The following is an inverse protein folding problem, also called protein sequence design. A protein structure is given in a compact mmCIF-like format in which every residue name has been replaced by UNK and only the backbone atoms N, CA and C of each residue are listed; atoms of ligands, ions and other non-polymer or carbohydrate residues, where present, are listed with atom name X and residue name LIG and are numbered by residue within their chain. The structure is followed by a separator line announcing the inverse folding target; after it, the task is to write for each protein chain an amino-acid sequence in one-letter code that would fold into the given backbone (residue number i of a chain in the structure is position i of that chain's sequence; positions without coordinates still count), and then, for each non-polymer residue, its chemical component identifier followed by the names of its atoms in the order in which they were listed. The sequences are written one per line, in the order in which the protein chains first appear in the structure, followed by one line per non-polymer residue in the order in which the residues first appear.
data_IF_697174934855
#
_entry.id   IF_697174934855
#
_cell.length_a   1.000
_cell.length_b   1.000
_cell.length_c   1.000
_cell.angle_alpha   90.00
_cell.angle_beta   90.00
_cell.angle_gamma   90.00
#
_symmetry.space_group_name_H-M   'P 1'
#
loop_
_entity.id
_entity.type
_entity.pdbx_description
1 polymer ?
#
# COMPACT_ATOMS: atom_id res chain seq x y z
N UNK A 1 -6.01 33.80 -20.35
CA UNK A 1 -6.05 32.34 -20.76
C UNK A 1 -4.45 32.09 -19.73
N UNK A 2 -3.06 33.00 -20.03
CA UNK A 2 -1.94 32.75 -19.05
C UNK A 2 -2.75 33.12 -17.84
N UNK A 3 -3.11 34.21 -17.26
CA UNK A 3 -3.50 33.99 -15.78
C UNK A 3 -4.37 32.98 -15.15
N UNK A 4 -5.02 32.31 -15.55
CA UNK A 4 -5.68 31.14 -15.07
C UNK A 4 -5.42 29.95 -14.88
N UNK A 5 -3.90 29.38 -16.18
CA UNK A 5 -2.84 28.76 -15.84
C UNK A 5 -1.86 28.96 -14.70
N UNK A 6 -1.65 30.13 -14.47
CA UNK A 6 -0.69 30.21 -13.36
C UNK A 6 -1.72 30.41 -11.99
N UNK A 7 -2.68 30.67 -11.68
CA UNK A 7 -3.49 30.00 -11.35
C UNK A 7 -3.50 28.90 -10.13
N UNK A 8 -4.24 28.37 -11.31
CA UNK A 8 -4.06 27.00 -11.24
C UNK A 8 -2.78 26.00 -10.54
N UNK A 9 -1.95 26.42 -11.21
CA UNK A 9 -0.42 25.78 -10.72
C UNK A 9 -0.16 26.43 -9.69
N UNK A 10 -0.44 27.56 -8.85
CA UNK A 10 -0.36 28.02 -7.64
C UNK A 10 -0.89 27.15 -6.65
N UNK A 11 -1.90 27.41 -7.06
CA UNK A 11 -3.34 26.17 -6.06
C UNK A 11 -2.86 24.79 -5.77
N UNK A 12 -2.01 24.26 -7.16
CA UNK A 12 -1.91 22.82 -7.38
C UNK A 12 -0.54 22.69 -6.25
N UNK A 13 0.15 23.76 -6.49
CA UNK A 13 1.31 23.76 -5.22
C UNK A 13 1.33 24.11 -3.84
N UNK A 14 -0.08 24.61 -3.58
CA UNK A 14 -0.71 24.99 -2.18
C UNK A 14 -1.44 23.55 -1.85
N UNK A 15 -2.22 22.99 -2.48
CA UNK A 15 -2.88 22.02 -2.11
C UNK A 15 -1.34 20.32 -1.77
N UNK A 16 -0.04 20.69 -3.08
CA UNK A 16 0.79 19.46 -2.43
C UNK A 16 1.84 19.92 -1.44
N UNK A 17 1.45 21.36 -0.88
CA UNK A 17 2.34 21.71 0.53
C UNK A 17 1.49 21.64 1.77
N UNK A 18 0.23 21.36 1.49
CA UNK A 18 -0.90 20.93 2.44
C UNK A 18 -0.79 19.51 2.61
N UNK A 19 -0.35 18.96 1.52
CA UNK A 19 -0.57 17.20 1.12
C UNK A 19 0.48 16.70 2.24
N UNK A 20 1.69 17.31 1.22
CA UNK A 20 3.31 17.07 2.79
C UNK A 20 2.70 17.35 3.86
N UNK A 21 2.27 18.34 4.51
CA UNK A 21 2.12 19.01 6.03
C UNK A 21 1.46 17.87 6.64
N UNK A 22 0.20 17.45 6.09
CA UNK A 22 -0.71 16.14 6.95
C UNK A 22 0.01 14.83 7.10
N UNK A 23 0.72 14.28 5.96
CA UNK A 23 1.47 13.37 6.10
C UNK A 23 2.62 13.50 7.14
N UNK A 24 3.27 14.35 7.16
CA UNK A 24 4.03 14.12 8.36
C UNK A 24 4.05 14.53 9.67
N UNK A 25 2.35 15.09 10.24
CA UNK A 25 1.91 14.97 11.67
C UNK A 25 1.47 13.88 12.37
N UNK A 26 2.36 12.96 12.56
CA UNK A 26 2.12 12.29 14.30
C UNK A 26 0.67 12.29 14.66
N UNK A 27 0.12 11.48 14.89
CA UNK A 27 -0.78 11.73 16.56
C UNK A 27 -0.13 12.16 17.90
N UNK A 28 -0.98 13.37 18.31
CA UNK A 28 -0.35 14.16 19.45
C UNK A 28 -0.58 12.87 20.52
N UNK A 29 -2.06 11.99 20.88
CA UNK A 29 -1.86 11.04 21.89
C UNK A 29 -0.78 9.96 22.03
N UNK A 30 -0.08 9.30 23.05
CA UNK A 30 0.42 8.21 23.08
C UNK A 30 -0.38 7.71 23.86
N UNK A 31 -1.27 6.32 23.32
CA UNK A 31 -2.23 5.52 23.71
C UNK A 31 -0.85 4.61 25.24
N UNK A 32 -1.31 4.69 26.33
CA UNK A 32 -0.74 3.54 27.26
C UNK A 32 -2.00 2.47 27.03
N UNK A 33 -0.85 1.16 27.39
CA UNK A 33 -1.17 0.01 26.92
C UNK A 33 -0.59 -1.33 26.39
N UNK A 34 -1.29 -2.07 26.82
CA UNK A 34 -0.40 -3.44 25.68
C UNK A 34 -0.38 -2.96 24.86
N UNK A 35 1.45 -3.42 24.27
CA UNK A 35 2.22 -3.44 22.83
C UNK A 35 0.87 -4.64 22.08
N UNK A 36 0.52 -4.42 21.35
CA UNK A 36 -0.23 -5.08 19.76
C UNK A 36 0.60 -5.63 19.31
N UNK A 37 0.27 -7.13 18.91
CA UNK A 37 0.96 -8.05 18.08
C UNK A 37 0.33 -7.68 16.76
N UNK A 38 1.76 -6.81 15.71
CA UNK A 38 1.22 -6.51 14.45
C UNK A 38 1.41 -7.58 13.27
N UNK A 39 0.82 -7.93 12.51
CA UNK A 39 1.61 -9.01 11.68
C UNK A 39 1.72 -8.01 9.98
N UNK A 40 3.13 -7.91 9.63
CA UNK A 40 3.52 -6.98 8.10
C UNK A 40 3.15 -7.62 7.37
N UNK A 41 2.39 -7.55 6.14
CA UNK A 41 2.76 -8.54 4.94
C UNK A 41 3.13 -6.93 3.89
N UNK A 42 3.79 -7.67 2.76
CA UNK A 42 4.43 -6.59 1.75
C UNK A 42 4.97 -7.27 0.55
N UNK A 43 5.01 -6.19 -0.47
CA UNK A 43 5.17 -7.02 -1.72
C UNK A 43 4.77 -8.50 -2.02
N UNK A 44 3.98 -8.75 -1.86
CA UNK A 44 3.40 -10.15 -2.74
C UNK A 44 3.60 -10.27 -3.87
N UNK A 45 2.73 -8.64 -4.82
CA UNK A 45 3.11 -9.43 -6.18
C UNK A 45 2.40 -9.89 -6.88
N UNK A 46 1.29 -10.78 -6.08
CA UNK A 46 0.02 -11.41 -6.31
C UNK A 46 -0.42 -11.30 -8.42
N UNK A 47 -0.35 -11.94 -8.98
CA UNK A 47 -0.05 -13.60 -8.84
C UNK A 47 1.18 -14.18 -9.11
N UNK A 48 2.64 -13.21 -9.28
CA UNK A 48 4.19 -13.96 -9.04
C UNK A 48 4.37 -13.99 -7.71
N UNK A 49 3.70 -14.08 -6.86
CA UNK A 49 4.54 -13.78 -5.44
C UNK A 49 5.28 -15.68 -5.50
N UNK A 50 5.91 -15.49 -4.37
CA UNK A 50 6.73 -16.77 -4.20
C UNK A 50 5.98 -17.93 -3.81
N UNK A 51 6.14 -18.84 -4.22
CA UNK A 51 5.04 -20.32 -4.23
C UNK A 51 5.02 -20.65 -2.60
N UNK A 52 5.79 -20.73 -1.53
CA UNK A 52 5.66 -20.59 -0.29
C UNK A 52 5.60 -19.63 0.50
N UNK A 53 4.13 -18.56 -0.06
CA UNK A 53 4.15 -17.65 0.89
C UNK A 53 3.05 -17.39 1.57
N UNK A 54 1.86 -18.14 0.76
CA UNK A 54 0.75 -18.64 1.28
C UNK A 54 0.97 -19.87 2.55
N UNK A 55 1.97 -20.59 2.15
CA UNK A 55 1.86 -21.71 3.11
C UNK A 55 2.90 -21.12 4.21
N UNK A 56 3.43 -20.35 4.35
CA UNK A 56 4.67 -19.72 5.43
C UNK A 56 3.72 -18.66 5.92
N UNK A 57 2.55 -17.73 5.44
CA UNK A 57 1.39 -17.34 6.02
C UNK A 57 0.32 -17.79 6.71
N UNK A 58 0.09 -19.43 6.39
CA UNK A 58 -0.94 -19.78 6.99
C UNK A 58 -0.22 -20.65 8.55
N UNK A 59 1.14 -20.85 8.16
CA UNK A 59 1.65 -21.14 9.71
C UNK A 59 2.08 -19.81 10.30
N UNK A 60 2.08 -18.76 10.13
CA UNK A 60 2.23 -17.48 11.43
C UNK A 60 0.83 -17.68 11.72
N UNK A 61 0.04 -17.47 11.01
CA UNK A 61 -1.55 -17.63 11.53
C UNK A 61 -1.75 -18.59 12.45
N UNK A 62 -1.19 -20.04 12.22
CA UNK A 62 -1.52 -21.02 13.19
C UNK A 62 -0.80 -20.88 14.28
N UNK A 63 0.58 -20.43 14.30
CA UNK A 63 1.23 -19.98 15.66
C UNK A 63 0.99 -18.44 16.40
N UNK A 64 0.57 -17.89 15.87
CA UNK A 64 0.40 -16.58 16.35
C UNK A 64 -0.72 -16.21 16.26
N UNK A 65 -1.32 -15.14 17.84
CA UNK A 65 -2.36 -13.94 17.31
C UNK A 65 -2.31 -13.35 17.19
N UNK A 66 -2.85 -12.46 15.82
CA UNK A 66 -2.32 -11.12 15.82
C UNK A 66 -3.11 -10.21 16.31
N UNK A 67 -3.29 -9.01 17.14
CA UNK A 67 -3.93 -8.05 17.07
C UNK A 67 -4.51 -7.15 15.71
N UNK A 68 -3.39 -7.11 14.96
CA UNK A 68 -3.97 -6.11 13.75
C UNK A 68 -2.72 -6.92 12.48
N UNK A 69 -3.66 -6.68 11.59
CA UNK A 69 -2.91 -7.00 10.18
C UNK A 69 -2.38 -6.24 9.79
N UNK A 70 -1.83 -5.66 9.29
CA UNK A 70 -1.33 -4.35 7.92
C UNK A 70 -0.46 -4.96 7.04
N UNK A 71 -1.42 -4.79 5.75
CA UNK A 71 -0.56 -4.78 4.14
C UNK A 71 0.22 -3.54 3.50
N UNK A 72 1.47 -3.24 3.57
CA UNK A 72 2.04 -2.10 3.46
C UNK A 72 2.61 -2.23 1.78
N UNK A 73 1.70 -2.89 0.80
CA UNK A 73 0.92 -2.25 -0.39
C UNK A 73 2.01 -3.71 -1.16
N UNK A 74 1.64 -3.16 -2.22
CA UNK A 74 2.25 -4.46 -3.50
C UNK A 74 1.60 -5.70 -3.50
N UNK A 75 0.25 -5.72 -2.95
CA UNK A 75 -0.51 -7.38 -2.81
C UNK A 75 -0.92 -8.27 -4.30
N UNK A 76 -0.89 -7.16 -5.17
CA UNK A 76 -0.65 -7.17 -6.85
C UNK A 76 0.10 -6.75 -7.23
N UNK A 77 0.68 -7.24 -8.50
CA UNK A 77 1.91 -6.82 -9.66
C UNK A 77 1.03 -6.20 -10.72
N UNK A 78 0.35 -5.81 -11.09
CA UNK A 78 -0.28 -5.61 -12.74
C UNK A 78 0.63 -5.24 -13.26
N UNK A 79 1.55 -6.64 -13.74
CA UNK A 79 2.26 -6.41 -15.04
C UNK A 79 1.73 -5.80 -16.12
N UNK A 80 1.13 -6.00 -16.60
CA UNK A 80 0.42 -5.63 -18.23
C UNK A 80 -0.33 -4.46 -18.19
N UNK A 81 -0.34 -3.68 -17.07
CA UNK A 81 -0.42 -2.66 -17.03
C UNK A 81 0.56 -1.42 -16.52
N UNK A 82 1.67 -2.19 -16.56
CA UNK A 82 2.63 -1.14 -16.01
C UNK A 82 2.89 0.06 -16.68
N UNK A 83 3.12 1.10 -15.80
CA UNK A 83 3.62 2.27 -16.79
C UNK A 83 4.98 2.52 -16.98
N UNK A 84 5.46 2.00 -16.40
CA UNK A 84 7.30 2.40 -16.08
C UNK A 84 7.95 0.79 -16.38
N UNK A 85 7.60 0.11 -17.03
CA UNK A 85 8.34 -0.43 -17.82
C UNK A 85 7.51 -1.19 -19.20
N UNK A 86 8.45 -1.75 -19.79
CA UNK A 86 8.08 -2.52 -21.05
C UNK A 86 7.61 -3.99 -20.72
N UNK A 87 5.93 -3.88 -21.52
CA UNK A 87 5.08 -4.80 -21.06
C UNK A 87 5.73 -6.11 -21.56
N UNK A 88 6.06 -7.04 -21.13
CA UNK A 88 6.52 -8.59 -21.68
C UNK A 88 4.83 -9.52 -22.26
N UNK A 89 4.53 -9.23 -23.69
CA UNK A 89 3.75 -9.80 -24.08
C UNK A 89 3.48 -11.77 -23.97
N UNK A 90 4.87 -12.12 -23.71
CA UNK A 90 4.48 -13.58 -23.03
C UNK A 90 3.50 -13.55 -21.93
N UNK A 91 3.44 -12.93 -21.04
CA UNK A 91 2.78 -12.85 -20.06
C UNK A 91 1.16 -12.34 -19.92
N UNK A 92 0.50 -13.08 -18.85
CA UNK A 92 -1.27 -13.12 -18.98
C UNK A 92 -1.17 -11.64 -19.20
N UNK A 93 -2.51 -11.44 -19.81
CA UNK A 93 -3.24 -10.11 -20.13
C UNK A 93 -3.70 -9.49 -18.86
N UNK A 94 -3.85 -8.49 -18.79
CA UNK A 94 -5.14 -7.33 -18.00
C UNK A 94 -6.34 -8.47 -17.24
N UNK A 95 -7.14 -9.07 -18.09
CA UNK A 95 -7.75 -9.65 -17.48
C UNK A 95 -7.67 -11.30 -16.61
N UNK A 96 -6.65 -11.78 -17.30
CA UNK A 96 -6.19 -12.97 -17.09
C UNK A 96 -5.52 -13.18 -15.73
N UNK A 97 -4.82 -12.01 -15.87
CA UNK A 97 -3.87 -11.52 -14.15
C UNK A 97 -5.15 -11.24 -13.29
N UNK A 98 -5.79 -10.40 -13.62
CA UNK A 98 -6.87 -10.04 -12.24
C UNK A 98 -7.68 -11.14 -11.57
N UNK A 99 -8.00 -12.00 -12.96
CA UNK A 99 -8.75 -13.45 -12.15
C UNK A 99 -7.75 -14.05 -11.56
N UNK A 100 -6.85 -14.78 -12.06
CA UNK A 100 -5.92 -15.00 -11.43
C UNK A 100 -5.71 -14.53 -10.04
N UNK A 101 -5.41 -12.90 -9.69
CA UNK A 101 -5.23 -12.17 -8.67
C UNK A 101 -6.62 -12.60 -7.85
N UNK A 102 -7.32 -11.98 -8.41
CA UNK A 102 -8.62 -12.61 -7.27
C UNK A 102 -8.57 -13.88 -6.63
N UNK A 103 -8.12 -15.11 -7.38
CA UNK A 103 -8.25 -16.00 -6.54
C UNK A 103 -7.13 -16.36 -5.17
N UNK A 104 -6.20 -15.85 -5.53
CA UNK A 104 -5.05 -15.79 -4.45
C UNK A 104 -5.41 -14.84 -3.43
N UNK A 105 -5.88 -13.25 -3.96
CA UNK A 105 -6.41 -12.72 -2.91
C UNK A 105 -7.60 -12.51 -1.89
N UNK A 106 -8.57 -13.57 -2.91
CA UNK A 106 -9.63 -14.26 -1.81
C UNK A 106 -8.79 -15.14 -0.79
N UNK A 107 -7.66 -16.12 -1.14
CA UNK A 107 -7.38 -16.99 -0.04
C UNK A 107 -6.43 -15.84 0.78
N UNK A 108 -6.00 -14.76 0.97
CA UNK A 108 -5.53 -13.83 2.01
C UNK A 108 -6.41 -13.31 2.99
N UNK A 109 -7.61 -12.90 1.93
CA UNK A 109 -8.65 -12.68 2.63
C UNK A 109 -9.82 -13.08 3.58
N UNK A 110 -9.43 -14.84 3.68
CA UNK A 110 -10.01 -15.69 4.09
C UNK A 110 -9.06 -16.15 5.49
N UNK A 111 -7.86 -15.54 5.04
CA UNK A 111 -6.67 -16.46 6.28
C UNK A 111 -7.24 -14.38 6.83
N UNK A 112 -6.82 -13.48 6.36
CA UNK A 112 -6.80 -12.05 7.21
C UNK A 112 -7.62 -11.35 7.22
N UNK A 113 -9.28 -11.66 7.50
CA UNK A 113 -10.75 -11.08 7.14
C UNK A 113 -10.63 -9.69 7.32
N UNK A 114 -9.96 -8.95 8.33
CA UNK A 114 -9.90 -7.82 8.56
C UNK A 114 -8.02 -7.49 8.84
N UNK A 115 -8.06 -6.26 7.58
CA UNK A 115 -7.13 -5.73 7.64
C UNK A 115 -6.59 -4.33 6.75
N UNK A 116 -5.58 -3.89 7.52
CA UNK A 116 -5.24 -2.43 7.12
C UNK A 116 -4.53 -2.65 5.70
N UNK A 117 -4.44 -2.04 4.99
CA UNK A 117 -4.06 -1.65 3.23
C UNK A 117 -3.66 -0.50 3.19
N UNK A 118 -2.15 -0.57 2.91
CA UNK A 118 -1.72 0.64 2.49
C UNK A 118 -1.31 1.39 0.84
N UNK A 119 -1.68 2.44 0.39
CA UNK A 119 -1.50 2.86 -0.79
C UNK A 119 0.29 2.09 -1.52
N UNK A 120 -0.18 2.00 -2.50
CA UNK A 120 1.15 1.46 -3.44
C UNK A 120 1.49 1.69 -4.72
N UNK A 121 3.06 1.83 -5.31
CA UNK A 121 2.87 2.15 -6.56
C UNK A 121 2.36 1.08 -7.75
N UNK A 122 2.21 -0.26 -7.22
CA UNK A 122 1.64 -1.35 -8.19
C UNK A 122 -0.27 -1.24 -7.92
N UNK A 123 -0.44 -1.17 -6.57
CA UNK A 123 -1.88 -0.81 -5.82
C UNK A 123 -2.65 0.66 -6.83
N UNK A 124 -1.84 1.35 -6.96
CA UNK A 124 -2.43 2.65 -7.51
C UNK A 124 -2.17 2.32 -9.51
N UNK A 125 -1.54 1.08 -9.80
CA UNK A 125 -1.35 1.21 -11.07
C UNK A 125 -2.61 1.35 -11.73
N UNK A 126 -3.46 0.73 -11.67
CA UNK A 126 -5.47 0.79 -12.60
C UNK A 126 -5.42 2.32 -12.57
N UNK A 127 -5.94 3.24 -11.30
CA UNK A 127 -6.30 4.41 -11.16
C UNK A 127 -5.03 5.17 -12.36
N UNK A 128 -4.04 5.15 -12.10
CA UNK A 128 -2.75 6.14 -12.85
C UNK A 128 -2.86 5.46 -14.53
N UNK A 129 -3.45 4.28 -14.82
CA UNK A 129 -2.98 4.18 -16.31
C UNK A 129 -4.98 4.81 -16.81
N UNK A 130 -5.39 4.86 -16.26
CA UNK A 130 -6.74 5.21 -16.58
C UNK A 130 -6.25 6.94 -16.55
N UNK A 131 -6.04 7.31 -16.20
CA UNK A 131 -6.32 8.75 -15.73
C UNK A 131 -5.04 9.22 -17.03
N UNK A 132 -4.16 8.19 -16.97
CA UNK A 132 -3.35 8.84 -18.27
C UNK A 132 -3.94 8.64 -19.50
N UNK A 133 -4.74 8.29 -19.46
CA UNK A 133 -5.83 8.11 -21.21
C UNK A 133 -6.84 9.05 -20.72
N UNK A 134 -6.91 9.73 -19.71
CA UNK A 134 -8.07 11.06 -19.67
C UNK A 134 -9.28 10.15 -19.07
N UNK A 135 -9.59 9.38 -18.61
CA UNK A 135 -10.08 8.79 -18.27
C UNK A 135 -10.47 8.90 -15.93
N UNK A 136 -11.83 9.78 -16.19
CA UNK A 136 -11.83 9.99 -14.79
C UNK A 136 -12.29 8.90 -13.62
N UNK A 137 -11.53 9.43 -12.37
CA UNK A 137 -12.22 8.10 -11.15
C UNK A 137 -13.15 7.73 -11.02
N UNK A 138 -14.36 8.77 -11.31
CA UNK A 138 -15.54 8.45 -11.05
C UNK A 138 -16.15 7.70 -12.10
N UNK A 139 -15.82 7.16 -13.42
CA UNK A 139 -16.05 5.94 -14.31
C UNK A 139 -14.78 4.26 -13.66
N UNK A 140 -14.37 4.48 -12.74
CA UNK A 140 -13.69 3.47 -12.33
C UNK A 140 -14.56 2.71 -11.03
N UNK A 141 -14.62 0.98 -10.96
CA UNK A 141 -14.46 0.85 -9.21
C UNK A 141 -14.16 0.97 -8.38
N UNK A 142 -14.31 1.04 -7.23
CA UNK A 142 -13.18 1.36 -6.42
C UNK A 142 -12.67 -0.07 -6.02
N UNK A 143 -11.46 0.10 -5.52
CA UNK A 143 -10.34 -1.02 -5.90
C UNK A 143 -10.88 -2.18 -5.11
N UNK A 144 -11.57 -2.45 -3.99
CA UNK A 144 -12.46 -3.34 -3.22
C UNK A 144 -13.48 -4.39 -3.87
N UNK A 145 -14.20 -3.70 -5.24
CA UNK A 145 -14.79 -4.02 -5.97
C UNK A 145 -14.05 -4.76 -6.96
N UNK A 146 -12.91 -4.10 -7.33
CA UNK A 146 -12.02 -4.31 -8.79
C UNK A 146 -11.55 -5.72 -8.32
N UNK A 147 -10.79 -5.64 -6.57
CA UNK A 147 -10.21 -7.02 -6.06
C UNK A 147 -11.69 -8.10 -5.76
N UNK A 148 -12.71 -7.57 -5.87
CA UNK A 148 -13.96 -8.27 -5.36
C UNK A 148 -13.49 -8.71 -3.43
N UNK A 149 -13.31 -7.93 -2.84
CA UNK A 149 -12.93 -8.01 -1.24
C UNK A 149 -13.73 -6.88 -0.69
N UNK A 150 -14.18 -7.42 0.71
CA UNK A 150 -15.15 -7.03 1.50
C UNK A 150 -14.25 -5.44 2.02
N UNK A 151 -15.12 -4.53 2.54
CA UNK A 151 -14.80 -3.52 3.52
C UNK A 151 -14.25 -3.55 4.67
N UNK A 152 -13.94 -4.59 5.19
CA UNK A 152 -13.32 -5.19 6.34
C UNK A 152 -12.02 -5.18 6.19
N UNK A 153 -11.75 -4.94 4.60
CA UNK A 153 -10.04 -4.75 4.03
C UNK A 153 -10.35 -2.73 3.74
N UNK A 154 -9.26 -2.18 4.68
CA UNK A 154 -9.33 -0.61 4.92
C UNK A 154 -8.16 0.00 4.16
N UNK A 155 -8.54 0.46 3.07
CA UNK A 155 -7.18 1.23 2.44
C UNK A 155 -7.11 2.40 2.75
N UNK A 156 -5.60 2.53 3.10
CA UNK A 156 -4.68 3.96 3.39
C UNK A 156 -3.85 4.70 2.78
N UNK A 157 -3.84 5.95 2.66
CA UNK A 157 -2.44 6.22 2.18
C UNK A 157 -1.23 5.66 2.97
N UNK A 158 -0.89 5.88 4.56
CA UNK A 158 -0.43 5.59 5.60
C UNK A 158 -0.77 4.92 6.41
N UNK A 159 -0.49 4.76 7.66
CA UNK A 159 -0.72 4.36 9.01
C UNK A 159 0.43 4.74 9.88
N UNK A 160 -0.72 4.86 11.11
CA UNK A 160 0.43 5.64 12.73
C UNK A 160 0.05 4.16 13.46
N UNK A 161 1.30 3.26 14.26
CA UNK A 161 0.81 2.91 15.51
C UNK A 161 1.09 3.83 16.80
N UNK A 162 0.46 3.99 17.80
CA UNK A 162 1.85 4.44 18.94
C UNK A 162 1.84 3.71 20.41
N UNK A 163 2.40 3.76 20.81
CA UNK A 163 2.53 2.34 21.94
C UNK A 163 3.47 3.22 22.79
N UNK A 164 3.28 2.43 24.56
CA UNK A 164 4.16 2.75 25.24
C UNK A 164 5.93 3.20 24.83
N UNK A 165 6.32 2.22 23.65
CA UNK A 165 7.72 2.40 22.85
C UNK A 165 7.82 3.62 22.01
N UNK A 166 7.09 4.54 21.88
CA UNK A 166 6.85 5.14 21.07
C UNK A 166 5.92 5.50 19.89
N UNK A 167 6.59 5.51 18.74
CA UNK A 167 5.88 5.79 17.30
C UNK A 167 6.36 5.12 15.77
N UNK A 168 5.17 4.00 15.19
CA UNK A 168 5.49 3.39 14.17
C UNK A 168 4.89 3.93 12.97
N UNK A 169 5.74 4.32 12.11
CA UNK A 169 5.09 4.73 10.98
C UNK A 169 5.18 3.85 9.99
N UNK A 170 3.76 3.36 9.06
CA UNK A 170 3.90 2.07 8.25
C UNK A 170 3.34 3.21 6.80
N UNK A 171 4.15 2.82 5.60
CA UNK A 171 4.07 3.01 4.44
C UNK A 171 4.49 2.39 3.36
N UNK A 172 4.13 1.68 2.53
CA UNK A 172 4.55 1.54 0.98
C UNK A 172 6.22 1.62 0.96
N UNK A 173 6.07 3.08 1.07
CA UNK A 173 7.53 4.19 0.42
C UNK A 173 7.57 5.28 0.90
N UNK A 174 9.15 5.21 1.55
CA UNK A 174 9.47 6.56 2.37
C UNK A 174 10.57 7.13 1.52
N UNK A 175 11.64 6.62 1.61
CA UNK A 175 13.12 6.93 0.95
C UNK A 175 13.48 5.51 1.01
N UNK A 176 14.11 5.42 -0.08
CA UNK A 176 15.26 4.12 -0.57
C UNK A 176 16.78 4.33 1.13
N UNK A 177 16.61 5.32 1.44
CA UNK A 177 17.33 5.36 2.51
C UNK A 177 16.60 5.62 3.79
N UNK A 178 16.71 4.08 4.91
CA UNK A 178 16.01 3.94 5.85
C UNK A 178 16.40 5.11 6.80
N UNK A 179 17.74 5.81 7.04
CA UNK A 179 17.89 6.35 8.01
C UNK A 179 17.28 7.66 8.04
N UNK A 180 17.07 8.13 6.27
CA UNK A 180 16.44 9.29 6.15
C UNK A 180 14.94 9.23 6.29
N UNK A 181 14.75 7.78 6.38
CA UNK A 181 13.22 7.51 6.00
C UNK A 181 12.48 7.78 8.06
N UNK A 182 13.44 7.44 8.87
CA UNK A 182 13.37 7.22 10.34
C UNK A 182 13.23 9.18 10.82
N UNK A 183 14.44 9.53 10.44
CA UNK A 183 14.75 11.45 10.11
C UNK A 183 13.60 12.17 10.02
N UNK A 184 13.23 11.75 8.40
CA UNK A 184 11.63 12.61 8.40
C UNK A 184 10.46 12.57 8.79
N UNK A 185 10.03 11.07 9.79
CA UNK A 185 8.75 10.56 10.29
C UNK A 185 9.53 10.99 11.72
N UNK A 186 10.07 10.83 12.09
CA UNK A 186 10.54 11.34 13.44
C UNK A 186 10.41 10.15 14.70
N UNK A 187 10.08 8.82 13.89
CA UNK A 187 9.73 7.71 14.51
C UNK A 187 10.28 6.51 14.14
N UNK A 188 9.87 5.47 14.29
CA UNK A 188 10.20 4.37 13.74
C UNK A 188 9.71 4.41 12.18
N UNK A 189 9.94 3.58 11.46
CA UNK A 189 9.02 3.03 9.78
C UNK A 189 9.24 2.15 9.86
N UNK A 190 8.72 1.53 9.21
CA UNK A 190 7.98 -0.02 8.38
C UNK A 190 7.56 0.24 6.93
N UNK A 191 8.66 0.15 5.94
CA UNK A 191 8.72 0.25 4.73
C UNK A 191 8.53 -0.67 3.50
N UNK A 192 8.34 -1.27 2.59
CA UNK A 192 8.55 -1.95 1.74
C UNK A 192 9.04 -1.80 -0.05
N UNK A 193 8.37 -2.11 -0.90
CA UNK A 193 8.82 -0.95 -2.22
C UNK A 193 10.04 -1.93 -2.60
N UNK A 194 11.34 -1.43 -1.59
CA UNK A 194 12.60 -1.34 -2.05
C UNK A 194 13.69 -2.80 -2.59
N UNK A 195 12.87 -3.85 -2.01
CA UNK A 195 13.35 -5.62 -2.20
C UNK A 195 14.83 -5.13 -1.33
N UNK A 196 14.94 -4.34 -0.50
CA UNK A 196 16.24 -3.96 0.27
C UNK A 196 16.41 -4.46 1.95
N UNK A 197 17.13 -5.41 2.55
CA UNK A 197 16.96 -5.40 4.04
C UNK A 197 17.58 -4.04 4.25
N UNK A 198 17.39 -3.83 5.32
CA UNK A 198 18.29 -3.08 6.38
C UNK A 198 17.37 -2.88 7.45
N UNK A 199 17.82 -2.77 8.24
CA UNK A 199 17.76 -2.53 10.09
C UNK A 199 18.39 -1.99 10.60
N UNK A 200 18.25 -0.81 10.95
CA UNK A 200 18.96 0.01 11.93
C UNK A 200 18.76 0.06 13.13
#
# INVERSE_FOLDING_TARGET
MVDQVKKSQTDLKKTNRSYKKKLTTPPTVLKTGKMDKILVISDLHIPYHHPDSFRFLNKLKDRYDWDKVINIGDEMDWHSINVSHVINPDLPSAADELEVGKFWIKKLEKMYPDMILLESNHGSMVLRRAMAKGMSKFFLKDYNEILDVSSRWQWKEFHWETNTLGRIYFAHQVSKNIVKSVQLMSASVCQGHYHTQSNI
#
